data_IF_750687508270
#
_entry.id   IF_750687508270
#
_cell.length_a   1.000
_cell.length_b   1.000
_cell.length_c   1.000
_cell.angle_alpha   90.00
_cell.angle_beta   90.00
_cell.angle_gamma   90.00
#
_symmetry.space_group_name_H-M   'P 1'
#
loop_
_entity.id
_entity.type
_entity.pdbx_description
1 polymer ?
#
# COMPACT_ATOMS: atom_id res chain seq x y z
N UNK A 1 -22.09 26.95 -59.51
CA UNK A 1 -21.08 25.67 -59.51
C UNK A 1 -20.44 25.87 -58.29
N UNK A 2 -20.42 24.83 -57.95
CA UNK A 2 -20.23 24.10 -56.72
C UNK A 2 -18.58 23.88 -56.43
N UNK A 3 -18.10 24.38 -55.22
CA UNK A 3 -16.70 24.12 -54.96
C UNK A 3 -16.08 23.46 -53.92
N UNK A 4 -15.90 22.36 -53.50
CA UNK A 4 -15.95 21.31 -52.87
C UNK A 4 -14.64 21.68 -51.90
N UNK A 5 -15.07 21.28 -50.73
CA UNK A 5 -14.15 21.11 -49.38
C UNK A 5 -12.93 19.96 -49.15
N UNK A 6 -11.72 20.13 -49.47
CA UNK A 6 -10.91 19.19 -49.16
C UNK A 6 -10.77 18.74 -47.75
N UNK A 7 -11.32 16.73 -47.93
CA UNK A 7 -11.65 16.18 -46.40
C UNK A 7 -10.04 16.54 -45.66
N UNK A 8 -10.21 16.45 -44.60
CA UNK A 8 -8.91 16.67 -43.58
C UNK A 8 -8.64 15.34 -43.16
N UNK A 9 -7.43 15.13 -43.39
CA UNK A 9 -6.55 13.35 -43.43
C UNK A 9 -6.40 13.27 -41.55
N UNK A 10 -7.02 11.96 -41.53
CA UNK A 10 -7.11 11.79 -40.57
C UNK A 10 -5.77 11.22 -39.86
N UNK A 11 -5.27 11.81 -39.36
CA UNK A 11 -3.97 10.70 -38.83
C UNK A 11 -4.17 10.08 -37.61
N UNK A 12 -3.83 8.84 -37.71
CA UNK A 12 -3.90 7.50 -36.90
C UNK A 12 -3.00 7.87 -36.13
N UNK A 13 -3.23 8.40 -34.57
CA UNK A 13 -2.51 8.38 -33.63
C UNK A 13 -3.13 6.66 -32.99
N UNK A 14 -1.34 5.91 -32.89
CA UNK A 14 -1.73 4.82 -32.30
C UNK A 14 -1.65 5.01 -30.79
N UNK A 15 -2.96 4.45 -30.35
CA UNK A 15 -2.98 5.20 -28.40
C UNK A 15 -1.28 4.59 -27.67
N UNK A 16 -0.82 5.44 -27.31
CA UNK A 16 0.49 5.82 -26.60
C UNK A 16 -0.34 5.05 -25.07
N UNK A 17 -0.32 4.46 -24.32
CA UNK A 17 -0.51 4.26 -22.68
C UNK A 17 -0.08 5.14 -22.33
N UNK A 18 -0.98 6.39 -21.56
CA UNK A 18 -0.42 7.57 -20.60
C UNK A 18 0.82 7.17 -20.05
N UNK A 19 2.03 7.47 -19.94
CA UNK A 19 3.32 7.34 -19.59
C UNK A 19 2.90 7.94 -17.71
N UNK A 20 2.09 7.65 -16.81
CA UNK A 20 1.95 8.24 -15.66
C UNK A 20 2.84 8.74 -15.21
N UNK A 21 3.01 10.51 -15.34
CA UNK A 21 3.60 11.57 -14.91
C UNK A 21 3.73 11.12 -13.15
N UNK A 22 4.03 9.62 -12.69
CA UNK A 22 3.94 9.94 -11.72
C UNK A 22 5.61 10.20 -11.10
N UNK A 23 5.42 10.84 -9.72
CA UNK A 23 6.71 11.28 -9.39
C UNK A 23 7.85 9.84 -9.00
N UNK A 24 9.42 9.77 -9.37
CA UNK A 24 10.16 8.77 -9.26
C UNK A 24 9.49 7.97 -8.33
N UNK A 25 9.84 6.62 -8.29
CA UNK A 25 9.82 5.44 -6.83
C UNK A 25 11.15 6.29 -5.95
N UNK A 26 12.24 6.30 -6.87
CA UNK A 26 13.09 7.13 -5.84
C UNK A 26 12.90 8.27 -5.10
N UNK A 27 12.23 9.47 -5.58
CA UNK A 27 11.63 10.79 -4.75
C UNK A 27 10.96 10.12 -3.50
N UNK A 28 9.86 9.23 -4.08
CA UNK A 28 9.04 8.62 -3.22
C UNK A 28 9.70 7.90 -1.80
N UNK A 29 10.45 6.84 -2.49
CA UNK A 29 11.01 6.06 -1.00
C UNK A 29 11.97 6.94 -0.30
N UNK A 30 12.66 7.68 -0.74
CA UNK A 30 13.03 9.09 -0.22
C UNK A 30 12.10 10.05 1.24
N UNK A 31 10.95 10.54 0.15
CA UNK A 31 10.18 11.02 1.04
C UNK A 31 9.43 10.46 2.50
N UNK A 32 8.93 8.72 2.32
CA UNK A 32 8.43 8.11 3.22
C UNK A 32 9.79 7.61 4.15
N UNK A 33 10.94 7.75 3.86
CA UNK A 33 12.01 7.87 4.73
C UNK A 33 12.58 9.50 5.50
N UNK A 34 11.98 10.53 4.89
CA UNK A 34 12.57 11.72 5.65
C UNK A 34 11.42 12.14 6.16
N UNK A 35 10.42 12.31 5.62
CA UNK A 35 9.34 13.36 5.75
C UNK A 35 7.87 12.27 7.04
N UNK A 36 8.05 10.87 6.78
CA UNK A 36 7.36 10.51 7.70
C UNK A 36 8.08 9.52 8.44
N UNK A 37 10.02 9.29 8.65
CA UNK A 37 10.25 8.74 9.56
C UNK A 37 10.13 7.12 8.98
N UNK A 38 9.48 6.90 8.02
CA UNK A 38 9.43 5.37 7.91
C UNK A 38 10.24 4.68 7.03
N UNK A 39 10.91 3.23 7.85
CA UNK A 39 11.87 2.29 7.23
C UNK A 39 11.23 2.07 5.50
N UNK A 40 11.97 2.28 4.83
CA UNK A 40 11.85 1.58 3.11
C UNK A 40 12.82 0.44 3.16
N UNK A 41 12.43 -0.48 2.22
CA UNK A 41 13.44 -1.04 1.48
C UNK A 41 12.91 -1.68 0.19
N UNK A 42 14.09 -1.88 -1.05
CA UNK A 42 13.73 -2.30 -2.29
C UNK A 42 13.17 -3.46 -2.35
N UNK A 43 11.97 -3.68 -2.83
CA UNK A 43 11.21 -5.06 -2.95
C UNK A 43 11.61 -5.81 -4.49
N UNK A 44 10.61 -7.07 -4.98
CA UNK A 44 10.18 -7.04 -6.38
C UNK A 44 10.09 -6.23 -7.44
N UNK A 45 10.40 -5.78 -8.90
CA UNK A 45 9.83 -5.53 -9.55
C UNK A 45 9.18 -6.37 -10.75
N UNK A 46 8.14 -5.23 -11.88
CA UNK A 46 8.20 -6.05 -12.91
C UNK A 46 8.98 -5.82 -14.06
N UNK A 47 8.88 -6.75 -14.63
CA UNK A 47 9.81 -6.62 -15.89
C UNK A 47 8.80 -6.79 -17.40
N UNK A 48 8.79 -5.92 -17.94
CA UNK A 48 8.03 -6.36 -19.36
C UNK A 48 8.42 -7.93 -20.00
N UNK A 49 8.04 -9.04 -20.80
CA UNK A 49 8.28 -9.54 -20.91
C UNK A 49 7.94 -10.47 -22.32
N UNK A 50 7.82 -9.75 -23.31
CA UNK A 50 6.45 -10.65 -24.66
C UNK A 50 5.60 -9.75 -24.65
N UNK A 51 5.62 -8.22 -23.42
CA UNK A 51 4.40 -8.06 -23.45
C UNK A 51 3.62 -7.90 -22.04
N UNK A 52 4.10 -8.63 -21.66
CA UNK A 52 3.14 -9.42 -20.48
C UNK A 52 4.38 -8.68 -19.11
N UNK A 53 3.12 -8.58 -17.92
CA UNK A 53 4.24 -8.11 -17.16
C UNK A 53 4.67 -9.35 -15.99
N UNK A 54 5.76 -9.62 -15.66
CA UNK A 54 6.18 -11.08 -14.89
C UNK A 54 6.87 -9.81 -13.73
N UNK A 55 6.70 -10.92 -12.35
CA UNK A 55 7.54 -10.58 -11.27
C UNK A 55 8.96 -11.49 -11.32
N UNK A 56 9.98 -10.03 -11.17
CA UNK A 56 11.47 -10.42 -10.85
C UNK A 56 11.69 -11.22 -10.06
N UNK A 57 11.23 -11.72 -8.77
CA UNK A 57 11.11 -13.07 -8.76
C UNK A 57 11.17 -14.74 -9.31
N UNK A 58 10.86 -14.41 -10.66
CA UNK A 58 10.69 -15.94 -11.81
C UNK A 58 9.59 -16.50 -11.50
N UNK A 59 8.39 -16.52 -10.54
CA UNK A 59 7.75 -17.33 -9.94
C UNK A 59 6.34 -16.75 -11.13
N UNK A 60 5.80 -17.87 -11.73
CA UNK A 60 5.04 -17.45 -12.52
C UNK A 60 3.42 -17.36 -12.47
N UNK A 61 3.26 -17.85 -10.89
CA UNK A 61 1.84 -17.87 -10.00
C UNK A 61 2.22 -17.06 -9.05
N UNK A 62 3.32 -16.06 -8.79
CA UNK A 62 3.60 -14.74 -8.03
C UNK A 62 1.79 -14.44 -7.51
N UNK A 63 1.60 -14.55 -5.92
CA UNK A 63 0.26 -14.00 -5.58
C UNK A 63 0.74 -12.26 -5.19
N UNK A 64 1.78 -11.68 -5.40
CA UNK A 64 1.68 -10.34 -5.60
C UNK A 64 2.92 -9.83 -6.23
N UNK A 65 2.99 -9.58 -7.72
CA UNK A 65 4.01 -9.56 -8.57
C UNK A 65 4.44 -7.98 -8.41
N UNK A 66 5.74 -7.84 -7.86
CA UNK A 66 6.28 -7.16 -8.26
C UNK A 66 5.54 -6.18 -6.72
N UNK A 67 5.33 -6.67 -5.70
CA UNK A 67 5.11 -6.37 -4.21
C UNK A 67 5.41 -7.43 -3.12
N UNK A 68 6.56 -7.61 -3.31
CA UNK A 68 6.58 -8.24 -2.12
C UNK A 68 8.90 -8.47 -1.98
N UNK A 69 8.98 -8.95 -1.22
CA UNK A 69 10.51 -8.93 -0.74
C UNK A 69 11.12 -9.60 -1.59
N UNK A 70 12.30 -9.09 -2.12
CA UNK A 70 13.44 -9.91 -3.34
C UNK A 70 13.74 -11.11 -2.47
N UNK A 71 14.01 -10.94 -1.44
CA UNK A 71 15.01 -12.13 -0.55
C UNK A 71 14.37 -11.71 0.82
N UNK A 72 14.44 -13.10 1.56
CA UNK A 72 13.94 -13.46 3.13
C UNK A 72 14.61 -12.45 3.98
N UNK A 73 16.22 -12.21 4.27
CA UNK A 73 16.52 -11.33 4.53
C UNK A 73 16.73 -9.92 4.17
N UNK A 74 15.29 -9.56 4.04
CA UNK A 74 14.69 -8.15 3.59
C UNK A 74 14.42 -6.85 4.63
N UNK A 75 14.71 -7.55 6.30
CA UNK A 75 14.71 -6.58 7.37
C UNK A 75 16.43 -6.45 7.10
N UNK A 76 17.23 -6.89 7.13
CA UNK A 76 18.33 -6.07 6.85
C UNK A 76 18.92 -5.42 6.29
N UNK A 77 17.75 -5.20 5.15
CA UNK A 77 18.19 -4.04 4.07
C UNK A 77 17.04 -3.08 4.81
N UNK A 78 16.26 -2.79 5.09
CA UNK A 78 15.58 -1.32 5.56
C UNK A 78 15.96 -0.61 6.39
N UNK A 79 16.03 0.68 5.75
CA UNK A 79 16.70 1.61 6.06
C UNK A 79 15.65 3.26 6.01
N UNK A 80 15.73 3.46 7.78
CA UNK A 80 14.95 5.49 7.30
C UNK A 80 15.67 6.64 7.05
N UNK A 81 17.18 5.99 6.44
CA UNK A 81 18.13 7.30 6.03
C UNK A 81 17.65 7.87 4.62
N UNK A 82 17.16 8.69 4.60
CA UNK A 82 16.91 9.11 2.88
C UNK A 82 18.39 9.43 1.87
N UNK A 83 19.43 9.13 2.44
CA UNK A 83 20.83 8.77 1.54
C UNK A 83 20.62 7.42 1.05
N UNK A 84 20.44 6.75 2.19
CA UNK A 84 20.68 5.68 1.73
C UNK A 84 19.23 4.32 0.73
N UNK A 85 18.18 4.84 1.14
CA UNK A 85 17.15 4.98 0.30
C UNK A 85 17.48 5.66 -0.74
N UNK A 86 17.77 6.81 -1.28
CA UNK A 86 17.93 7.13 -2.76
C UNK A 86 19.26 6.26 -3.55
N UNK A 87 19.94 5.92 -2.71
CA UNK A 87 21.36 4.79 -3.56
C UNK A 87 20.51 3.72 -3.48
N UNK A 88 19.81 2.77 -3.00
CA UNK A 88 19.08 1.87 -3.18
C UNK A 88 18.07 1.63 -4.54
N UNK A 89 17.60 2.63 -4.79
CA UNK A 89 16.33 3.28 -5.92
C UNK A 89 17.56 3.27 -6.94
N UNK A 90 18.79 4.38 -6.86
CA UNK A 90 19.49 4.27 -7.81
C UNK A 90 20.16 2.84 -8.62
N UNK A 91 20.48 2.08 -7.83
CA UNK A 91 20.54 0.74 -7.98
C UNK A 91 19.74 -0.30 -8.77
N UNK A 92 18.41 -0.02 -7.94
CA UNK A 92 17.26 -0.79 -9.17
C UNK A 92 15.87 0.37 -9.12
N UNK A 93 15.79 1.20 -10.12
CA UNK A 93 15.09 2.39 -10.12
C UNK A 93 13.67 1.89 -10.51
N UNK A 94 13.04 0.24 -10.25
CA UNK A 94 12.08 0.26 -10.73
C UNK A 94 11.55 -0.78 -9.53
N UNK A 95 12.18 -1.13 -8.60
CA UNK A 95 12.44 -1.70 -6.60
C UNK A 95 10.74 -1.19 -6.55
N UNK A 96 9.40 -2.11 -6.30
CA UNK A 96 8.51 -1.93 -5.43
C UNK A 96 9.10 -1.21 -3.70
N UNK A 97 8.33 -0.42 -3.73
CA UNK A 97 8.48 0.11 -2.32
C UNK A 97 8.11 -0.46 -0.93
N UNK A 98 8.64 -0.96 -0.32
CA UNK A 98 8.31 -1.95 1.10
C UNK A 98 8.23 -1.00 2.41
N UNK A 99 7.71 -1.21 3.01
CA UNK A 99 7.80 -0.44 4.25
C UNK A 99 7.62 -1.55 5.49
N UNK A 100 8.59 -1.90 6.31
CA UNK A 100 8.59 -2.45 7.39
C UNK A 100 7.77 -2.29 8.49
N UNK A 101 6.55 -3.08 9.26
CA UNK A 101 6.12 -2.99 10.21
C UNK A 101 6.73 -3.42 11.36
N UNK A 102 6.33 -3.33 12.77
CA UNK A 102 6.69 -3.43 13.98
C UNK A 102 7.27 -2.85 14.35
N UNK A 103 7.91 -1.41 13.77
CA UNK A 103 8.89 -0.42 13.72
C UNK A 103 8.71 1.04 13.99
N UNK A 104 8.07 1.42 13.56
CA UNK A 104 7.21 3.28 13.46
C UNK A 104 6.05 2.89 13.24
N UNK A 105 5.37 1.91 12.72
CA UNK A 105 3.64 1.73 12.93
C UNK A 105 3.95 0.15 12.60
N UNK A 106 2.24 -0.25 13.33
CA UNK A 106 1.73 -1.28 12.43
C UNK A 106 0.84 -1.49 11.75
N UNK A 107 0.05 -2.31 10.74
CA UNK A 107 -1.09 -1.86 10.17
C UNK A 107 -2.03 -2.88 10.25
N UNK A 108 -3.00 -2.47 10.56
CA UNK A 108 -4.31 -3.28 10.64
C UNK A 108 -5.23 -3.42 9.52
N UNK A 109 -5.02 -4.87 8.60
CA UNK A 109 -5.61 -4.86 7.35
C UNK A 109 -6.87 -5.56 7.46
N UNK A 110 -7.90 -5.50 7.03
CA UNK A 110 -9.08 -5.83 6.54
C UNK A 110 -9.39 -6.18 5.14
N UNK A 111 -10.83 -6.59 4.65
CA UNK A 111 -11.38 -6.38 3.04
C UNK A 111 -11.83 -4.79 3.05
N UNK A 112 -11.79 -4.62 1.51
CA UNK A 112 -11.64 -3.17 1.21
C UNK A 112 -13.09 -2.80 1.15
N UNK A 113 -14.45 -3.50 1.62
CA UNK A 113 -15.52 -2.79 1.73
C UNK A 113 -15.81 -3.17 3.19
N UNK A 114 -15.18 -4.00 3.75
CA UNK A 114 -15.33 -3.26 5.20
C UNK A 114 -14.09 -2.25 5.45
N UNK A 115 -13.10 -2.01 5.16
CA UNK A 115 -12.63 -0.87 5.06
C UNK A 115 -13.20 0.29 4.73
N UNK A 116 -13.97 0.61 3.78
CA UNK A 116 -14.37 2.08 3.56
C UNK A 116 -16.01 2.10 4.65
N UNK A 117 -16.39 1.01 5.05
CA UNK A 117 -17.45 0.81 6.26
C UNK A 117 -16.78 1.75 7.44
N UNK A 118 -15.67 1.17 8.12
CA UNK A 118 -15.16 1.18 8.71
C UNK A 118 -14.79 2.84 8.44
N UNK A 119 -14.30 3.11 7.45
CA UNK A 119 -13.73 4.56 7.50
C UNK A 119 -14.79 5.45 7.52
N UNK A 120 -15.87 5.39 7.28
CA UNK A 120 -17.27 6.19 7.13
C UNK A 120 -17.67 6.42 8.45
N UNK A 121 -17.58 4.82 9.43
CA UNK A 121 -18.16 5.70 11.06
C UNK A 121 -17.00 5.60 11.68
N UNK A 122 -16.09 5.75 11.44
CA UNK A 122 -15.10 6.75 11.95
C UNK A 122 -14.61 8.20 11.97
N UNK A 123 -15.28 8.50 10.88
CA UNK A 123 -14.83 10.05 10.50
C UNK A 123 -16.82 10.29 10.75
N UNK A 124 -17.61 9.61 11.11
CA UNK A 124 -18.80 10.41 11.72
C UNK A 124 -18.59 10.67 13.43
N UNK A 125 -17.43 9.60 13.75
CA UNK A 125 -17.21 9.52 15.73
C UNK A 125 -16.42 10.30 15.55
N UNK A 126 -15.96 11.36 14.64
CA UNK A 126 -14.48 12.73 14.54
C UNK A 126 -13.71 11.29 15.18
N UNK A 127 -12.89 10.38 14.70
CA UNK A 127 -12.04 9.63 15.23
C UNK A 127 -10.50 10.27 14.42
N UNK A 128 -9.63 10.07 15.02
CA UNK A 128 -7.94 10.77 14.82
C UNK A 128 -7.68 9.50 13.51
N UNK A 129 -7.59 10.03 12.54
CA UNK A 129 -7.30 8.51 11.35
C UNK A 129 -6.18 8.58 11.09
N UNK A 130 -5.38 8.10 11.09
CA UNK A 130 -4.16 7.84 10.51
C UNK A 130 -4.15 7.44 8.73
N UNK A 131 -2.98 7.30 8.03
CA UNK A 131 -2.53 6.84 6.65
C UNK A 131 -3.41 5.80 6.95
N UNK A 132 -3.83 5.15 5.41
CA UNK A 132 -4.81 4.37 5.34
C UNK A 132 -4.42 3.96 3.50
N UNK A 133 -3.54 2.53 3.16
CA UNK A 133 -3.81 2.08 2.14
C UNK A 133 -4.68 1.24 1.53
N UNK A 134 -5.03 1.09 0.32
CA UNK A 134 -6.24 0.41 -0.50
C UNK A 134 -4.90 -0.51 -1.84
N UNK A 135 -4.97 -1.70 -1.73
CA UNK A 135 -4.25 -2.94 -2.21
C UNK A 135 -4.91 -2.93 -3.55
N UNK A 136 -4.33 -3.88 -4.45
CA UNK A 136 -5.16 -4.40 -5.79
C UNK A 136 -5.54 -5.72 -5.17
N UNK A 137 -5.04 -6.79 -4.07
CA UNK A 137 -5.35 -7.76 -3.24
C UNK A 137 -6.85 -7.61 -2.55
N UNK A 138 -7.82 -6.31 -2.85
CA UNK A 138 -8.76 -5.84 -1.69
C UNK A 138 -8.47 -5.70 -0.79
N UNK A 139 -7.35 -5.06 0.06
CA UNK A 139 -7.48 -5.05 1.57
C UNK A 139 -7.34 -3.47 1.49
N UNK A 140 -7.47 -3.22 2.61
CA UNK A 140 -7.12 -2.05 2.81
C UNK A 140 -6.25 -1.83 4.25
N UNK A 141 -5.44 -1.19 4.45
CA UNK A 141 -4.27 -1.33 5.79
C UNK A 141 -4.42 0.13 6.56
N UNK A 142 -4.92 -0.19 7.80
CA UNK A 142 -4.73 0.90 8.72
C UNK A 142 -3.60 1.19 9.37
N UNK A 143 -2.81 2.45 9.28
CA UNK A 143 -1.54 2.30 9.68
C UNK A 143 -1.80 2.86 11.17
N UNK A 144 -1.31 2.07 12.66
CA UNK A 144 -1.91 2.19 13.54
C UNK A 144 0.12 2.16 14.45
N UNK A 145 -0.15 2.90 16.16
CA UNK A 145 0.92 2.65 16.50
C UNK A 145 1.75 0.98 16.97
N UNK A 146 3.07 1.29 16.70
CA UNK A 146 3.34 -0.11 16.90
C UNK A 146 2.95 -0.80 18.47
N UNK A 147 2.49 -2.41 18.50
CA UNK A 147 2.46 -2.90 19.72
C UNK A 147 0.82 -3.86 19.08
N UNK A 148 0.14 -3.04 17.92
CA UNK A 148 -1.45 -3.65 17.81
C UNK A 148 -0.90 -5.35 17.94
N UNK A 149 0.15 -6.18 17.24
CA UNK A 149 0.05 -7.46 16.78
C UNK A 149 -0.33 -7.98 18.75
N UNK A 150 0.09 -7.18 19.76
CA UNK A 150 -0.26 -7.72 20.70
C UNK A 150 -1.61 -7.34 21.22
N UNK A 151 -1.87 -5.91 21.72
CA UNK A 151 -3.44 -5.76 21.70
C UNK A 151 -4.36 -5.97 21.20
N UNK A 152 -4.61 -6.52 19.83
CA UNK A 152 -5.66 -6.47 18.84
C UNK A 152 -6.15 -8.07 19.50
N UNK A 153 -5.55 -9.08 19.40
CA UNK A 153 -6.12 -10.15 19.74
C UNK A 153 -7.22 -9.93 21.46
N UNK A 154 -6.65 -9.29 22.27
CA UNK A 154 -7.83 -9.38 23.64
C UNK A 154 -8.54 -7.99 23.72
N UNK A 155 -8.38 -6.73 23.04
CA UNK A 155 -9.65 -5.79 22.06
C UNK A 155 -10.41 -6.58 21.37
N UNK A 156 -10.51 -7.15 20.50
CA UNK A 156 -11.41 -8.13 19.32
C UNK A 156 -12.05 -8.68 20.45
N UNK A 157 -11.55 -9.87 21.64
CA UNK A 157 -12.31 -10.60 22.68
C UNK A 157 -13.02 -10.16 23.16
N UNK A 158 -12.64 -8.43 24.20
CA UNK A 158 -13.43 -7.76 24.74
C UNK A 158 -14.43 -7.45 23.96
N UNK A 159 -14.77 -6.92 22.84
CA UNK A 159 -15.56 -6.70 21.81
C UNK A 159 -17.26 -7.84 21.69
N UNK A 160 -16.59 -9.10 22.26
CA UNK A 160 -17.74 -10.72 22.03
C UNK A 160 -17.02 -10.88 20.36
N UNK A 161 -15.83 -10.70 20.10
CA UNK A 161 -15.65 -11.11 18.62
C UNK A 161 -14.49 -12.59 19.00
N UNK A 162 -13.98 -13.36 17.86
CA UNK A 162 -12.90 -14.32 17.82
C UNK A 162 -12.43 -13.46 16.56
N UNK A 163 -10.82 -13.36 16.77
CA UNK A 163 -10.15 -12.77 15.64
C UNK A 163 -10.10 -14.04 14.57
N UNK A 164 -9.86 -15.20 15.24
CA UNK A 164 -10.22 -16.27 13.73
C UNK A 164 -11.49 -16.17 12.84
N UNK A 165 -12.71 -15.41 13.29
CA UNK A 165 -14.08 -15.18 12.89
C UNK A 165 -13.79 -14.21 12.03
N UNK A 166 -12.99 -13.23 12.15
CA UNK A 166 -13.00 -12.07 11.63
C UNK A 166 -11.82 -11.82 10.58
N UNK A 167 -12.04 -11.61 9.05
CA UNK A 167 -10.95 -11.10 7.85
C UNK A 167 -10.33 -9.90 8.58
N UNK A 168 -9.28 -10.26 9.31
CA UNK A 168 -8.79 -9.03 10.10
C UNK A 168 -7.48 -9.44 10.88
N UNK A 169 -6.19 -9.20 9.91
CA UNK A 169 -5.05 -9.52 10.13
C UNK A 169 -4.64 -8.07 10.76
N UNK A 170 -3.45 -8.66 11.52
CA UNK A 170 -2.50 -7.04 12.17
C UNK A 170 -1.21 -7.72 11.34
N UNK A 171 -0.37 -6.51 11.06
CA UNK A 171 0.84 -6.54 10.29
C UNK A 171 1.50 -6.11 11.30
N UNK A 172 2.14 -6.68 12.28
CA UNK A 172 2.92 -6.18 13.56
C UNK A 172 4.68 -6.46 12.85
N UNK A 173 5.51 -6.79 14.17
CA UNK A 173 7.17 -6.95 14.09
C UNK A 173 7.52 -8.43 12.66
N UNK A 174 8.54 -8.03 11.63
CA UNK A 174 8.70 -9.29 10.76
C UNK A 174 7.67 -9.10 9.20
N UNK A 175 6.53 -8.03 9.54
CA UNK A 175 5.58 -7.85 8.28
C UNK A 175 6.36 -6.99 7.87
N UNK A 176 5.56 -6.29 6.77
CA UNK A 176 5.86 -5.46 5.92
C UNK A 176 4.69 -4.76 4.89
N UNK A 177 4.40 -3.83 4.52
CA UNK A 177 3.30 -3.51 3.27
C UNK A 177 4.36 -2.88 2.41
N UNK A 178 3.35 -2.90 1.21
CA UNK A 178 3.66 -2.35 -0.24
C UNK A 178 3.07 -0.86 0.10
N UNK A 179 4.02 0.35 -0.05
CA UNK A 179 3.31 1.61 -0.26
C UNK A 179 3.05 1.80 -1.70
N UNK A 180 1.97 3.24 -1.91
CA UNK A 180 1.72 3.81 -2.87
C UNK A 180 3.56 4.45 -3.81
N UNK A 181 3.44 4.38 -5.19
CA UNK A 181 2.88 3.57 -5.99
C UNK A 181 2.73 2.34 -6.28
N UNK A 182 4.12 1.68 -5.79
CA UNK A 182 4.08 -0.07 -5.95
C UNK A 182 2.55 -0.86 -6.50
N UNK A 183 3.22 -1.41 -7.61
CA UNK A 183 2.32 -2.05 -8.37
C UNK A 183 2.56 -3.63 -8.11
N UNK A 184 1.25 -4.19 -8.56
CA UNK A 184 0.86 -5.90 -8.08
C UNK A 184 0.50 -6.54 -9.99
N UNK A 185 1.44 -6.67 -10.53
CA UNK A 185 1.48 -6.93 -11.43
C UNK A 185 0.51 -6.03 -12.60
N UNK A 186 -0.30 -6.42 -12.98
CA UNK A 186 -1.48 -5.92 -14.30
C UNK A 186 -2.70 -5.41 -13.25
N UNK A 187 -2.78 -5.78 -12.00
CA UNK A 187 -4.07 -5.65 -11.30
C UNK A 187 -3.75 -4.33 -10.35
N UNK A 188 -3.03 -3.50 -10.52
CA UNK A 188 -2.92 -1.71 -10.66
C UNK A 188 -1.52 -1.57 -9.28
N UNK A 189 -1.81 -0.67 -9.00
CA UNK A 189 -0.65 -0.15 -8.37
C UNK A 189 -1.52 0.03 -6.65
N UNK A 190 -0.88 -0.03 -5.71
CA UNK A 190 -1.02 0.72 -4.14
C UNK A 190 -1.41 1.86 -4.12
N UNK A 191 -2.43 2.24 -3.91
CA UNK A 191 -3.51 3.60 -3.33
C UNK A 191 -3.46 4.22 -2.29
N UNK A 192 -3.57 5.44 -1.90
CA UNK A 192 -3.94 5.90 -0.68
C UNK A 192 -5.01 6.10 -0.37
N UNK A 193 -5.86 5.46 0.30
CA UNK A 193 -7.41 5.90 1.08
C UNK A 193 -7.47 7.05 1.56
N UNK A 194 -6.55 6.45 2.56
CA UNK A 194 -6.10 8.55 3.48
C UNK A 194 -4.63 8.38 3.39
N UNK A 195 -4.32 9.78 2.63
CA UNK A 195 -2.93 10.42 2.53
C UNK A 195 -2.37 10.65 4.12
N UNK A 196 -0.84 9.91 3.93
CA UNK A 196 -0.09 10.68 5.01
C UNK A 196 0.13 12.59 4.62
N UNK A 197 -0.50 12.97 5.80
CA UNK A 197 -0.19 14.71 5.91
C UNK A 197 0.20 14.96 7.28
N UNK A 198 0.87 16.32 7.18
CA UNK A 198 0.95 16.72 8.06
C UNK A 198 -0.03 16.63 9.33
N UNK A 199 -1.37 16.52 9.32
CA UNK A 199 -2.21 16.29 10.27
C UNK A 199 -2.54 15.20 11.09
N UNK A 200 -2.33 14.18 10.25
CA UNK A 200 -2.15 12.41 10.36
C UNK A 200 -0.71 12.24 10.67
N UNK A 201 0.14 12.89 11.32
CA UNK A 201 1.48 12.65 11.23
C UNK A 201 1.72 11.66 12.44
N UNK A 202 0.79 11.91 13.59
CA UNK A 202 0.65 11.04 14.92
C UNK A 202 -0.51 9.79 14.40
N UNK A 203 0.45 8.77 14.45
CA UNK A 203 -0.80 7.01 13.94
C UNK A 203 -1.75 7.25 15.40
N UNK A 204 -3.13 6.32 15.01
CA UNK A 204 -3.79 6.44 15.95
C UNK A 204 -3.23 4.66 16.71
N UNK A 205 -3.60 4.50 18.23
CA UNK A 205 -3.36 3.57 18.55
C UNK A 205 -4.50 2.24 17.97
N UNK A 206 -4.07 1.39 18.04
CA UNK A 206 -4.82 -0.13 17.79
C UNK A 206 -6.33 -0.20 18.71
N UNK A 207 -6.61 0.31 19.73
CA UNK A 207 -7.28 0.38 20.76
C UNK A 207 -8.56 1.50 20.47
N UNK A 208 -7.88 2.67 19.52
CA UNK A 208 -9.00 3.68 19.30
C UNK A 208 -9.58 2.97 17.87
N UNK A 209 -9.06 2.00 17.21
CA UNK A 209 -9.67 1.89 15.63
C UNK A 209 -10.60 0.62 15.58
N UNK A 210 -10.12 -0.21 16.67
CA UNK A 210 -10.64 -1.62 16.62
C UNK A 210 -12.12 -1.93 16.36
N UNK A 211 -12.73 -1.14 17.27
CA UNK A 211 -14.58 -1.26 17.18
C UNK A 211 -14.52 -1.42 16.22
N UNK A 212 -14.66 0.22 15.05
CA UNK A 212 -15.54 -0.41 14.09
C UNK A 212 -14.55 -0.64 12.92
N UNK A 213 -13.43 -1.30 13.38
CA UNK A 213 -12.98 -2.42 12.08
C UNK A 213 -13.69 -3.78 12.25
N UNK A 214 -13.50 -4.07 13.51
CA UNK A 214 -14.35 -5.39 14.14
C UNK A 214 -15.49 -5.49 13.69
N UNK A 215 -16.63 -4.66 13.76
CA UNK A 215 -17.83 -4.24 13.66
C UNK A 215 -18.32 -4.69 11.81
N UNK A 216 -17.42 -3.57 11.38
CA UNK A 216 -17.33 -3.68 9.76
C UNK A 216 -17.22 -4.78 9.20
N UNK A 217 -16.28 -5.52 9.66
CA UNK A 217 -15.52 -7.28 8.97
C UNK A 217 -16.39 -8.13 9.48
N UNK A 218 -17.26 -8.21 10.71
CA UNK A 218 -18.26 -8.63 11.56
C UNK A 218 -19.81 -8.52 10.11
N UNK A 219 -19.92 -7.34 9.87
CA UNK A 219 -20.81 -7.22 9.09
C UNK A 219 -20.81 -7.91 7.61
N UNK A 220 -19.50 -8.21 7.04
CA UNK A 220 -18.95 -7.79 6.17
C UNK A 220 -19.26 -9.89 5.34
N UNK A 221 -19.65 -10.49 6.63
CA UNK A 221 -19.62 -11.69 5.93
C UNK A 221 -20.61 -12.35 5.06
#
# INVERSE_FOLDING_TARGET
MEETIPGTEAAQIAGQIPQQRGEPLLETAVRYAEERHWDVFPGTWLEAVDGVQRCSCGDPACAAPGAHPAREDWATQATGSATVARRMWQKQPTASILLPTGRTFDAISVPETAGFLALARMERMELTLGPVTLTPDRRMRFFVLPGALVKVPDLVRKLGWSLASLDLVVLGEGAYVAAPPTRYGSRGAVQWARRPTPANRWLPDAEELISPLAYACGRDR
#
